data_IF_244965542491
#
_entry.id   IF_244965542491
#
_cell.length_a   1.000
_cell.length_b   1.000
_cell.length_c   1.000
_cell.angle_alpha   90.00
_cell.angle_beta   90.00
_cell.angle_gamma   90.00
#
_symmetry.space_group_name_H-M   'P 1'
#
loop_
_entity.id
_entity.type
_entity.pdbx_description
1 polymer ?
#
# COMPACT_ATOMS: atom_id res chain seq x y z
N UNK A 1 5.21 -13.59 12.03
CA UNK A 1 5.26 -13.26 13.51
C UNK A 1 3.89 -12.49 13.31
N UNK A 2 2.52 -13.32 14.12
CA UNK A 2 1.41 -12.66 14.25
C UNK A 2 1.21 -11.76 15.72
N UNK A 3 1.23 -10.50 15.57
CA UNK A 3 0.98 -10.30 16.95
C UNK A 3 -0.24 -9.36 17.77
N UNK A 4 -1.36 -10.55 16.60
CA UNK A 4 -2.84 -9.64 16.83
C UNK A 4 -3.38 -9.73 18.29
N UNK A 5 -2.20 -10.46 18.69
CA UNK A 5 -2.62 -10.56 20.28
C UNK A 5 -2.12 -10.74 21.49
N UNK A 6 -0.81 -9.67 20.71
CA UNK A 6 0.49 -9.06 21.64
C UNK A 6 -0.15 -7.47 21.96
N UNK A 7 0.28 -8.11 23.36
CA UNK A 7 -0.32 -7.01 24.73
C UNK A 7 0.86 -5.93 24.18
N UNK A 8 0.64 -4.88 23.43
CA UNK A 8 1.65 -4.07 23.38
C UNK A 8 1.55 -2.38 24.07
N UNK A 9 0.75 -2.98 25.52
CA UNK A 9 0.69 -1.76 26.95
C UNK A 9 2.44 -1.17 27.19
N UNK A 10 2.63 0.07 27.07
CA UNK A 10 2.00 0.98 27.22
C UNK A 10 1.77 1.70 25.90
N UNK A 11 2.15 1.19 24.89
CA UNK A 11 2.65 0.96 23.26
C UNK A 11 0.84 1.54 22.43
N UNK A 12 0.75 2.29 22.17
CA UNK A 12 -1.12 2.66 21.31
C UNK A 12 -0.65 3.04 20.19
N UNK A 13 -0.85 1.95 19.15
CA UNK A 13 -1.25 2.52 17.44
C UNK A 13 -2.12 3.23 17.48
N UNK A 14 -2.05 4.83 16.93
CA UNK A 14 -3.02 5.34 16.01
C UNK A 14 -3.49 5.81 14.96
N UNK A 15 -2.63 5.14 14.68
CA UNK A 15 -3.03 4.92 12.89
C UNK A 15 -2.14 4.14 12.27
N UNK A 16 -2.19 4.55 10.98
CA UNK A 16 -1.38 3.41 9.93
C UNK A 16 -0.93 4.79 8.80
N UNK A 17 0.64 5.14 8.30
CA UNK A 17 0.76 5.77 7.20
C UNK A 17 1.56 5.08 6.10
N UNK A 18 1.00 4.49 4.94
CA UNK A 18 1.23 4.00 3.89
C UNK A 18 1.45 5.10 3.02
N UNK A 19 2.76 5.37 1.85
CA UNK A 19 3.15 6.08 0.91
C UNK A 19 3.37 5.07 0.20
N UNK A 20 2.67 5.06 -0.81
CA UNK A 20 3.04 4.28 -2.21
C UNK A 20 2.92 2.85 -1.42
N UNK A 21 2.35 2.07 -0.93
CA UNK A 21 2.31 0.86 -0.25
C UNK A 21 2.62 -0.05 -1.93
N UNK A 22 3.82 -0.85 -1.49
CA UNK A 22 3.62 -1.78 -3.01
C UNK A 22 2.85 -3.27 -2.52
N UNK A 23 1.67 -3.29 -3.50
CA UNK A 23 0.64 -4.31 -3.52
C UNK A 23 0.98 -5.15 -4.58
N UNK A 24 0.51 -6.61 -4.93
CA UNK A 24 0.51 -7.29 -5.93
C UNK A 24 -0.42 -8.17 -6.57
N UNK A 25 -0.29 -9.23 -7.34
CA UNK A 25 -1.89 -10.28 -7.32
C UNK A 25 -1.29 -11.30 -9.04
N UNK A 26 -2.45 -12.23 -8.17
CA UNK A 26 -1.73 -12.84 -9.67
C UNK A 26 -2.03 -12.69 -11.21
N UNK A 27 -3.46 -12.47 -11.43
CA UNK A 27 -4.51 -11.70 -12.31
C UNK A 27 -3.84 -9.81 -12.32
N UNK A 28 -3.07 -9.59 -13.78
CA UNK A 28 -2.54 -8.02 -13.70
C UNK A 28 -3.85 -7.49 -13.57
N UNK A 29 -3.68 -5.96 -12.89
CA UNK A 29 -4.58 -4.38 -13.41
C UNK A 29 -4.65 -3.90 -14.73
N UNK A 30 -5.35 -3.10 -15.05
CA UNK A 30 -5.31 -1.93 -15.62
C UNK A 30 -3.92 -0.98 -15.77
N UNK A 31 -3.57 -0.50 -14.65
CA UNK A 31 -2.29 0.05 -14.72
C UNK A 31 -0.92 -0.85 -14.41
N UNK A 32 -0.94 -1.80 -14.23
CA UNK A 32 0.23 -3.06 -14.32
C UNK A 32 0.39 -3.10 -15.46
N UNK A 33 -0.48 -3.42 -16.65
CA UNK A 33 -0.57 -3.89 -18.34
C UNK A 33 0.15 -2.08 -18.79
N UNK A 34 -0.72 -1.12 -18.53
CA UNK A 34 -0.51 -0.06 -19.06
C UNK A 34 1.02 0.56 -18.92
N UNK A 35 1.49 0.20 -17.80
CA UNK A 35 2.59 0.61 -17.15
C UNK A 35 4.17 -0.31 -17.28
N UNK A 36 3.63 -1.51 -18.01
CA UNK A 36 4.68 -2.64 -17.55
C UNK A 36 5.64 -2.09 -18.38
N UNK A 37 5.80 -1.09 -19.15
CA UNK A 37 7.68 -1.21 -19.21
C UNK A 37 7.61 0.48 -19.02
N UNK A 38 7.17 0.62 -17.35
CA UNK A 38 7.94 1.75 -16.74
C UNK A 38 9.27 1.81 -16.53
N UNK A 39 9.81 3.02 -16.03
CA UNK A 39 11.40 3.13 -16.09
C UNK A 39 11.72 2.98 -14.68
N UNK A 40 11.06 3.59 -13.41
CA UNK A 40 11.77 3.05 -12.39
C UNK A 40 10.98 1.46 -11.80
N UNK A 41 9.93 1.43 -12.12
CA UNK A 41 9.58 -0.19 -11.64
C UNK A 41 8.68 -1.12 -12.95
N UNK A 42 9.81 -1.55 -13.34
CA UNK A 42 9.07 -2.02 -14.84
C UNK A 42 8.49 -3.50 -14.37
N UNK A 43 7.49 -3.90 -14.99
CA UNK A 43 6.83 -5.37 -14.32
C UNK A 43 7.35 -6.39 -13.99
N UNK A 44 8.63 -6.90 -15.43
CA UNK A 44 9.31 -8.18 -14.44
C UNK A 44 9.86 -7.67 -13.16
N UNK A 45 10.28 -6.11 -13.20
CA UNK A 45 11.13 -6.15 -11.74
C UNK A 45 9.82 -6.61 -10.84
N UNK A 46 8.78 -5.83 -10.43
CA UNK A 46 8.36 -5.73 -9.45
C UNK A 46 7.72 -7.29 -9.49
N UNK A 47 7.52 -8.42 -10.58
CA UNK A 47 7.36 -9.79 -10.67
C UNK A 47 8.56 -10.61 -9.60
N UNK A 48 9.67 -10.12 -9.78
CA UNK A 48 10.86 -10.61 -9.40
C UNK A 48 11.38 -10.00 -7.94
N UNK A 49 10.88 -9.07 -7.96
CA UNK A 49 10.57 -8.71 -6.56
C UNK A 49 9.67 -9.50 -5.47
N UNK A 50 8.61 -9.99 -6.06
CA UNK A 50 7.65 -11.05 -5.43
C UNK A 50 7.93 -11.69 -5.20
N UNK A 51 8.55 -12.42 -6.79
CA UNK A 51 9.09 -13.86 -6.34
C UNK A 51 10.58 -14.17 -5.24
N UNK A 52 11.10 -13.32 -4.77
CA UNK A 52 11.89 -12.96 -3.76
C UNK A 52 11.79 -12.89 -2.35
N UNK A 53 10.75 -12.50 -2.29
CA UNK A 53 9.97 -11.92 -1.13
C UNK A 53 8.96 -12.57 -0.63
N UNK A 54 8.41 -13.64 -1.18
CA UNK A 54 7.30 -14.30 -1.05
C UNK A 54 7.79 -16.23 -0.37
N UNK A 55 7.02 -16.62 -0.07
CA UNK A 55 7.20 -17.93 0.74
C UNK A 55 7.63 -18.97 -0.65
N UNK A 56 8.65 -19.90 -0.30
CA UNK A 56 8.66 -20.64 -1.76
C UNK A 56 7.59 -21.47 -2.15
N UNK A 57 7.05 -21.82 -2.98
CA UNK A 57 5.54 -22.26 -3.49
C UNK A 57 4.47 -21.91 -3.61
N UNK A 58 4.59 -20.21 -3.29
CA UNK A 58 3.48 -19.64 -3.09
C UNK A 58 3.35 -18.45 -4.34
N UNK A 59 1.89 -18.20 -4.72
CA UNK A 59 1.54 -17.01 -5.78
C UNK A 59 1.62 -15.71 -5.28
N UNK A 60 1.73 -14.89 -6.18
CA UNK A 60 1.16 -13.45 -6.27
C UNK A 60 0.02 -13.45 -5.31
N UNK A 61 -0.93 -14.09 -5.18
CA UNK A 61 -2.35 -14.20 -4.40
C UNK A 61 -1.88 -14.44 -3.36
N UNK A 62 -0.65 -14.68 -2.67
CA UNK A 62 -0.41 -14.82 -1.00
C UNK A 62 -0.81 -13.54 -0.62
N UNK A 63 -0.86 -13.51 0.85
CA UNK A 63 -1.71 -12.06 1.63
C UNK A 63 -0.28 -11.45 1.93
N UNK A 64 0.94 -12.05 1.57
CA UNK A 64 1.80 -10.85 1.42
C UNK A 64 1.88 -9.86 0.76
N UNK A 65 1.46 -10.12 -0.87
CA UNK A 65 1.38 -9.60 -1.60
C UNK A 65 0.23 -8.79 -2.15
N UNK A 66 -0.97 -9.76 -2.27
CA UNK A 66 -2.80 -9.37 -2.31
C UNK A 66 -3.11 -9.11 -0.76
N UNK A 67 -3.00 -8.18 0.03
CA UNK A 67 -4.04 -8.08 1.09
C UNK A 67 -5.88 -8.41 0.69
N UNK A 68 -6.13 -7.88 -0.45
CA UNK A 68 -7.30 -8.09 -1.14
C UNK A 68 -7.97 -9.61 -0.99
N UNK A 69 -6.92 -10.57 -0.87
CA UNK A 69 -7.61 -12.13 -1.09
C UNK A 69 -7.95 -12.21 0.77
N UNK A 70 -9.44 -12.97 0.56
CA UNK A 70 -9.74 -13.09 2.15
C UNK A 70 -8.29 -14.43 3.04
N UNK A 71 -8.43 -13.41 3.71
CA UNK A 71 -7.66 -14.08 4.91
C UNK A 71 -7.88 -13.79 6.71
N UNK A 72 -6.78 -13.98 7.66
CA UNK A 72 -7.08 -14.01 9.08
C UNK A 72 -6.44 -12.22 9.45
N UNK A 73 -5.46 -12.05 8.11
CA UNK A 73 -5.15 -10.58 8.41
C UNK A 73 -6.83 -9.47 8.25
N UNK A 74 -7.49 -9.59 7.94
CA UNK A 74 -9.29 -8.77 7.97
C UNK A 74 -9.99 -8.77 9.03
N UNK A 75 -9.74 -9.89 9.77
CA UNK A 75 -10.19 -9.49 11.55
C UNK A 75 -9.29 -8.52 12.14
N UNK A 76 -7.77 -8.07 11.75
CA UNK A 76 -6.65 -7.68 12.73
C UNK A 76 -6.93 -6.23 11.63
N UNK A 77 -7.70 -5.95 10.55
CA UNK A 77 -7.32 -4.72 9.20
C UNK A 77 -8.91 -4.04 10.53
N UNK A 78 -9.62 -3.75 10.90
CA UNK A 78 -10.63 -3.48 11.96
C UNK A 78 -10.10 -2.83 12.98
N UNK A 79 -8.85 -3.37 13.54
CA UNK A 79 -8.56 -2.94 14.61
C UNK A 79 -7.80 -1.84 14.58
N UNK A 80 -7.26 -0.79 12.82
CA UNK A 80 -6.32 -0.12 12.92
C UNK A 80 -7.67 0.94 12.86
N UNK A 81 -7.00 2.49 13.96
CA UNK A 81 -8.43 3.25 13.95
C UNK A 81 -8.29 3.84 12.51
N UNK A 82 -6.94 4.54 12.27
CA UNK A 82 -7.11 5.61 11.11
C UNK A 82 -5.71 4.95 10.26
N UNK A 83 -6.14 5.52 8.74
CA UNK A 83 -5.38 4.76 8.11
C UNK A 83 -5.30 6.15 6.59
N UNK A 84 -3.90 6.67 6.53
CA UNK A 84 -3.30 7.53 5.22
C UNK A 84 -2.90 6.42 4.55
N UNK A 85 -3.61 6.67 2.81
CA UNK A 85 -2.96 6.16 2.10
C UNK A 85 -2.41 6.96 0.67
N UNK A 86 -1.30 7.37 0.81
CA UNK A 86 -0.60 8.14 -0.42
C UNK A 86 -0.29 7.65 -1.74
N UNK A 87 -0.16 7.68 -2.86
CA UNK A 87 -0.21 7.37 -3.90
C UNK A 87 -0.34 8.53 -5.60
N UNK A 88 -0.12 7.80 -6.98
CA UNK A 88 0.22 8.60 -7.50
C UNK A 88 -0.36 7.86 -8.95
N UNK A 89 -0.87 8.33 -9.90
CA UNK A 89 -1.60 7.97 -10.90
C UNK A 89 -0.49 7.26 -12.19
N UNK A 90 1.17 7.55 -12.38
CA UNK A 90 1.58 7.19 -13.13
C UNK A 90 2.61 5.81 -12.38
N UNK A 91 1.94 5.44 -11.02
CA UNK A 91 2.72 4.32 -10.73
C UNK A 91 2.04 2.97 -11.19
N UNK A 92 2.56 2.16 -11.26
CA UNK A 92 2.32 0.58 -12.11
C UNK A 92 1.42 0.25 -10.96
N UNK A 93 1.58 0.42 -9.83
CA UNK A 93 0.60 -0.60 -8.89
C UNK A 93 -0.66 0.22 -7.91
N UNK A 94 -1.07 1.64 -8.43
CA UNK A 94 -2.10 2.48 -8.66
C UNK A 94 -3.47 1.69 -7.97
N UNK A 95 -3.90 0.91 -9.31
CA UNK A 95 -4.65 0.48 -8.96
C UNK A 95 -5.19 -0.41 -7.80
N UNK A 96 -3.88 -1.29 -7.28
CA UNK A 96 -4.34 -2.49 -6.20
C UNK A 96 -3.76 -1.18 -4.99
N UNK A 97 -3.57 -0.27 -5.03
CA UNK A 97 -2.99 1.27 -3.97
C UNK A 97 -5.02 1.24 -3.94
N UNK A 98 -5.99 1.41 -4.70
CA UNK A 98 -6.86 2.14 -4.66
C UNK A 98 -7.59 1.00 -4.48
N UNK A 99 -7.71 -0.42 -4.75
CA UNK A 99 -8.43 -1.62 -4.46
C UNK A 99 -8.39 -2.02 -3.01
N UNK A 100 -7.08 -1.52 -1.77
CA UNK A 100 -6.61 -1.68 -0.71
C UNK A 100 -7.33 -0.52 -0.01
N UNK A 101 -7.59 0.61 -0.55
CA UNK A 101 -8.27 2.02 -0.09
C UNK A 101 -9.75 1.37 0.09
N UNK A 102 -10.64 0.88 -1.02
CA UNK A 102 -11.78 0.32 -0.84
C UNK A 102 -11.95 -0.64 0.10
N UNK A 103 -10.80 -1.59 0.09
CA UNK A 103 -10.98 -3.04 1.31
C UNK A 103 -11.07 -2.26 2.16
N UNK A 104 -10.30 -1.12 3.29
CA UNK A 104 -10.55 -0.37 4.36
C UNK A 104 -11.66 -0.18 4.65
N UNK A 105 -12.14 1.08 4.10
CA UNK A 105 -13.27 1.58 3.96
C UNK A 105 -14.03 0.53 4.05
N UNK A 106 -14.78 -0.52 3.79
CA UNK A 106 -15.55 -1.82 4.00
C UNK A 106 -14.81 -2.75 5.06
N UNK A 107 -13.85 -2.53 5.75
CA UNK A 107 -13.72 -2.54 6.83
C UNK A 107 -14.04 -2.11 8.16
N UNK A 108 -14.78 -0.75 7.92
CA UNK A 108 -15.03 -0.06 9.26
C UNK A 108 -13.75 0.40 8.81
N UNK A 109 -12.27 0.68 8.62
CA UNK A 109 -11.50 1.78 8.84
C UNK A 109 -11.65 3.03 8.54
N UNK A 110 -11.12 4.11 9.16
CA UNK A 110 -11.33 5.63 8.82
C UNK A 110 -9.83 5.99 8.05
N UNK A 111 -10.51 6.17 6.26
CA UNK A 111 -9.29 6.74 5.42
C UNK A 111 -9.40 7.31 5.16
N UNK A 112 -7.87 8.11 5.09
CA UNK A 112 -7.70 9.48 4.36
C UNK A 112 -7.18 8.63 2.78
N UNK A 113 -7.28 9.17 2.02
CA UNK A 113 -6.70 9.01 0.64
C UNK A 113 -5.98 9.75 -0.56
N UNK A 114 -5.18 10.16 -0.53
CA UNK A 114 -4.41 10.94 -1.31
C UNK A 114 -3.65 10.70 -2.55
N UNK A 115 -4.73 10.56 -3.59
CA UNK A 115 -3.80 10.53 -4.98
C UNK A 115 -3.64 11.59 -6.30
N UNK A 116 -2.48 11.42 -6.27
CA UNK A 116 -2.19 12.50 -7.25
C UNK A 116 -2.27 12.32 -8.40
N UNK A 117 -2.77 13.18 -9.51
CA UNK A 117 -2.74 13.08 -10.85
C UNK A 117 -1.56 13.01 -11.55
N UNK A 118 -0.71 13.15 -11.43
CA UNK A 118 0.86 13.43 -11.46
C UNK A 118 1.63 12.80 -10.68
N UNK A 119 2.47 11.75 -11.06
CA UNK A 119 3.92 11.54 -10.43
C UNK A 119 4.27 10.11 -10.77
N UNK A 120 4.98 9.05 -10.61
CA UNK A 120 5.05 7.76 -10.49
C UNK A 120 5.45 7.15 -9.36
N UNK A 121 5.90 6.14 -9.04
CA UNK A 121 6.59 5.42 -8.13
C UNK A 121 7.97 6.20 -7.66
N UNK A 122 8.27 6.18 -5.98
CA UNK A 122 8.89 7.12 -5.34
C UNK A 122 9.43 8.10 -6.00
N UNK A 123 8.23 8.66 -6.99
CA UNK A 123 8.42 10.40 -6.94
C UNK A 123 8.99 10.95 -5.99
N UNK A 124 8.87 10.83 -4.69
CA UNK A 124 9.22 11.93 -3.44
C UNK A 124 10.82 11.88 -2.71
N UNK A 125 11.28 10.69 -3.58
CA UNK A 125 12.85 10.83 -3.52
C UNK A 125 13.54 11.16 -4.23
N UNK A 126 12.87 11.83 -5.58
CA UNK A 126 13.55 12.42 -6.49
C UNK A 126 13.09 14.14 -6.66
N UNK A 127 12.14 14.06 -6.08
CA UNK A 127 11.46 16.09 -6.26
C UNK A 127 10.89 16.03 -5.25
N UNK A 128 12.29 17.08 -4.21
CA UNK A 128 12.21 17.71 -2.79
C UNK A 128 10.67 18.40 -2.46
N UNK A 129 9.60 18.90 -3.41
CA UNK A 129 8.80 19.64 -3.40
C UNK A 129 7.60 18.41 -3.28
N UNK A 130 7.63 17.29 -3.85
CA UNK A 130 7.23 16.62 -3.74
C UNK A 130 7.32 15.66 -2.29
N UNK A 131 8.56 15.44 -1.89
CA UNK A 131 8.75 15.06 -0.31
C UNK A 131 8.47 15.43 0.58
N UNK A 132 8.14 17.05 0.40
CA UNK A 132 7.81 17.91 1.79
C UNK A 132 6.10 17.98 1.88
N UNK A 133 5.68 17.60 0.46
CA UNK A 133 4.40 17.86 0.27
C UNK A 133 3.87 16.67 0.79
N UNK A 134 4.14 15.00 0.53
CA UNK A 134 3.93 14.30 1.50
C UNK A 134 4.38 13.88 3.17
N UNK A 135 5.28 14.39 3.64
CA UNK A 135 5.52 14.69 4.85
C UNK A 135 4.82 15.51 5.32
N UNK A 136 4.15 17.03 4.46
CA UNK A 136 3.13 17.40 5.48
C UNK A 136 1.83 16.80 5.15
N UNK A 137 1.37 16.16 4.46
CA UNK A 137 0.28 15.30 4.82
C UNK A 137 0.09 14.59 5.88
N UNK A 138 1.26 13.66 5.80
CA UNK A 138 1.48 13.30 6.92
C UNK A 138 1.86 13.41 8.37
N UNK A 139 2.07 14.88 8.39
CA UNK A 139 2.23 15.55 9.40
C UNK A 139 0.93 15.90 10.08
N UNK A 140 -0.51 16.01 9.23
CA UNK A 140 -1.12 16.54 9.02
C UNK A 140 -2.43 15.52 9.68
N UNK A 141 -2.21 14.91 9.11
CA UNK A 141 -2.75 13.22 9.27
C UNK A 141 -2.51 12.63 11.14
N UNK A 142 -1.09 12.79 11.31
CA UNK A 142 -0.72 12.74 12.92
C UNK A 142 -1.62 13.60 13.60
N UNK A 143 -1.50 14.95 13.49
CA UNK A 143 -2.21 16.10 14.31
C UNK A 143 -3.45 16.10 14.46
N UNK A 144 -4.08 15.58 13.30
CA UNK A 144 -5.43 15.52 13.33
C UNK A 144 -5.91 13.97 14.16
#
# INVERSE_FOLDING_TARGET
MQTADTDLRPLRIRGLVLNQPMFGGEKRTGSELKFAADQVLPLPVLDLLWSMALPKGTDRDHRYCNPMVKGPHHDNVKKVAKCLVVGFNGDIMVDRQQEFVTMLVKCGVQVEARFDQVGFHDIDMVDPARASAVVNIAKDFILG
#
